data_IF_854622974754
#
_entry.id   IF_854622974754
#
_cell.length_a   1.000
_cell.length_b   1.000
_cell.length_c   1.000
_cell.angle_alpha   90.00
_cell.angle_beta   90.00
_cell.angle_gamma   90.00
#
_symmetry.space_group_name_H-M   'P 1'
#
loop_
_entity.id
_entity.type
_entity.pdbx_description
1 polymer ?
#
# COMPACT_ATOMS: atom_id res chain seq x y z
N UNK A 1 -2.55 -5.88 -21.27
CA UNK A 1 -1.52 -5.28 -20.90
C UNK A 1 -0.17 -4.36 -22.08
N UNK A 2 -0.26 -3.03 -21.43
CA UNK A 2 0.94 -2.11 -21.55
C UNK A 2 1.75 -2.35 -21.45
N UNK A 3 3.16 -3.34 -22.24
CA UNK A 3 4.47 -3.00 -21.82
C UNK A 3 5.57 -1.81 -22.13
N UNK A 4 6.16 -1.95 -21.51
CA UNK A 4 7.28 -0.84 -21.73
C UNK A 4 8.20 -1.67 -21.35
N UNK A 5 8.75 -2.16 -22.20
CA UNK A 5 10.42 -2.83 -22.08
C UNK A 5 11.49 -1.97 -22.88
N UNK A 6 11.61 -0.85 -23.01
CA UNK A 6 12.66 0.24 -23.64
C UNK A 6 13.10 1.03 -22.62
N UNK A 7 14.53 1.39 -22.57
CA UNK A 7 14.67 2.57 -21.36
C UNK A 7 13.99 3.74 -21.25
N UNK A 8 14.49 4.40 -20.96
CA UNK A 8 14.15 5.70 -21.14
C UNK A 8 12.73 6.20 -21.63
N UNK A 9 12.14 5.06 -21.62
CA UNK A 9 10.61 5.34 -21.84
C UNK A 9 9.50 6.03 -21.35
N UNK A 10 9.07 7.25 -21.68
CA UNK A 10 7.71 8.26 -20.78
C UNK A 10 6.27 7.67 -21.28
N UNK A 11 5.58 7.60 -20.77
CA UNK A 11 4.27 6.99 -20.47
C UNK A 11 3.94 7.94 -19.69
N UNK A 12 3.32 9.14 -20.18
CA UNK A 12 2.98 10.53 -19.77
C UNK A 12 1.00 10.65 -20.02
N UNK A 13 0.33 10.46 -18.86
CA UNK A 13 -0.98 10.71 -19.04
C UNK A 13 -1.34 12.16 -18.92
N UNK A 14 -2.39 12.56 -19.69
CA UNK A 14 -3.09 13.87 -19.32
C UNK A 14 -4.76 14.03 -18.87
N UNK A 15 -4.88 14.56 -18.48
CA UNK A 15 -6.55 14.54 -17.57
C UNK A 15 -7.19 13.70 -17.16
N UNK A 16 -5.76 13.01 -16.47
CA UNK A 16 -6.42 11.81 -15.54
C UNK A 16 -6.96 10.72 -16.63
N UNK A 17 -6.25 10.39 -17.43
CA UNK A 17 -6.23 9.33 -18.31
C UNK A 17 -6.06 8.19 -17.74
N UNK A 18 -7.14 6.84 -18.06
CA UNK A 18 -7.78 5.61 -17.06
C UNK A 18 -7.46 4.81 -18.01
N UNK A 19 -6.88 3.88 -17.67
CA UNK A 19 -6.32 2.19 -18.12
C UNK A 19 -7.36 1.32 -17.34
N UNK A 20 -8.44 0.73 -18.14
CA UNK A 20 -9.00 -0.29 -17.29
C UNK A 20 -8.71 -1.55 -18.14
N UNK A 21 -7.90 -2.96 -17.37
CA UNK A 21 -7.75 -3.87 -17.99
C UNK A 21 -8.99 -4.76 -17.71
N UNK A 22 -8.95 -5.23 -19.00
CA UNK A 22 -10.17 -6.11 -19.46
C UNK A 22 -9.61 -7.91 -18.97
N UNK A 23 -10.67 -8.75 -18.71
CA UNK A 23 -10.22 -10.35 -18.62
C UNK A 23 -9.34 -10.46 -17.62
N UNK A 24 -8.95 -9.91 -16.43
CA UNK A 24 -8.10 -9.85 -15.29
C UNK A 24 -6.65 -10.06 -15.57
N UNK A 25 -6.34 -8.93 -16.54
CA UNK A 25 -4.46 -9.03 -17.05
C UNK A 25 -3.64 -7.73 -16.18
N UNK A 26 -3.12 -7.69 -16.23
CA UNK A 26 -1.93 -6.68 -15.78
C UNK A 26 -2.29 -5.74 -16.66
N UNK A 27 -2.62 -4.13 -16.16
CA UNK A 27 -2.95 -3.49 -16.69
C UNK A 27 -1.51 -2.70 -17.43
N UNK A 28 -0.11 -2.28 -17.07
CA UNK A 28 0.77 -1.97 -17.07
C UNK A 28 1.85 -3.15 -16.51
N UNK A 29 2.82 -3.61 -17.54
CA UNK A 29 4.05 -4.26 -16.97
C UNK A 29 5.34 -3.50 -17.72
N UNK A 30 6.27 -2.83 -16.60
CA UNK A 30 7.30 -2.36 -17.24
C UNK A 30 8.73 -3.40 -17.42
N UNK A 31 9.94 -3.44 -17.96
CA UNK A 31 10.74 -4.36 -18.32
C UNK A 31 11.64 -4.11 -17.28
N UNK A 32 12.72 -4.78 -16.41
CA UNK A 32 13.87 -4.90 -15.87
C UNK A 32 14.97 -3.79 -16.76
N UNK A 33 14.48 -2.31 -16.97
CA UNK A 33 15.12 -1.61 -17.99
C UNK A 33 15.13 -0.05 -17.07
N UNK A 34 16.23 0.80 -17.42
CA UNK A 34 16.45 2.11 -17.08
C UNK A 34 15.55 2.83 -17.35
N UNK A 35 15.57 4.12 -16.16
CA UNK A 35 14.40 5.23 -16.64
C UNK A 35 13.33 5.49 -17.22
N UNK A 36 12.31 4.85 -16.91
CA UNK A 36 10.77 4.32 -16.96
C UNK A 36 10.61 5.34 -16.35
N UNK A 37 9.47 6.33 -17.05
CA UNK A 37 8.65 7.38 -16.52
C UNK A 37 7.38 7.26 -16.61
N UNK A 38 6.30 6.79 -15.73
CA UNK A 38 4.85 6.31 -15.40
C UNK A 38 4.58 7.70 -14.96
N UNK A 39 4.21 8.57 -15.41
CA UNK A 39 3.76 9.77 -14.78
C UNK A 39 1.97 10.04 -15.29
N UNK A 40 0.80 10.66 -14.25
CA UNK A 40 0.05 10.67 -14.47
C UNK A 40 -1.10 10.08 -14.70
N UNK A 41 -1.28 8.74 -15.02
CA UNK A 41 -2.16 7.93 -14.83
C UNK A 41 -2.99 6.84 -13.41
N UNK A 42 -4.07 6.97 -14.39
CA UNK A 42 -4.94 5.84 -13.36
C UNK A 42 -5.37 4.61 -13.96
N UNK A 43 -5.16 4.02 -12.66
CA UNK A 43 -5.45 2.58 -13.42
C UNK A 43 -7.03 1.97 -12.29
N UNK A 44 -7.31 2.01 -12.95
CA UNK A 44 -9.01 1.28 -12.64
C UNK A 44 -9.50 0.03 -13.05
N UNK A 45 -9.38 -0.25 -12.12
CA UNK A 45 -9.27 -2.32 -12.13
C UNK A 45 -10.95 -2.74 -12.94
N UNK A 46 -10.76 -3.60 -13.47
CA UNK A 46 -11.80 -4.09 -13.84
C UNK A 46 -12.99 -5.20 -12.99
N UNK A 47 -14.28 -6.32 -13.68
CA UNK A 47 -14.94 -6.46 -13.04
C UNK A 47 -14.44 -8.02 -12.38
N UNK A 48 -13.34 -7.81 -13.41
CA UNK A 48 -12.38 -9.35 -13.18
C UNK A 48 -11.52 -9.52 -12.29
N UNK A 49 -10.90 -10.11 -11.34
CA UNK A 49 -9.96 -9.73 -10.94
C UNK A 49 -8.73 -10.26 -11.53
N UNK A 50 -8.03 -9.32 -11.56
CA UNK A 50 -6.39 -9.29 -11.72
C UNK A 50 -5.34 -9.77 -10.57
N UNK A 51 -4.79 -10.00 -11.30
CA UNK A 51 -3.49 -10.74 -9.82
C UNK A 51 -2.71 -9.69 -9.93
N UNK A 52 -2.07 -9.16 -10.66
CA UNK A 52 -1.74 -7.52 -10.48
C UNK A 52 -1.97 -6.41 -11.21
N UNK A 53 -2.38 -5.21 -11.52
CA UNK A 53 -2.79 -4.48 -11.73
C UNK A 53 -1.78 -3.32 -12.80
N UNK A 54 -0.27 -3.17 -11.44
CA UNK A 54 0.71 -2.33 -11.76
C UNK A 54 1.77 -3.44 -12.11
N UNK A 55 2.72 -3.93 -12.22
CA UNK A 55 4.15 -4.81 -12.52
C UNK A 55 5.36 -3.58 -12.87
N UNK A 56 6.45 -3.43 -11.90
CA UNK A 56 7.04 -2.50 -12.18
C UNK A 56 8.83 -3.10 -12.03
N UNK A 57 9.25 -4.17 -13.37
CA UNK A 57 10.31 -5.10 -13.41
C UNK A 57 9.59 -6.49 -13.10
N UNK A 58 10.08 -7.68 -13.93
CA UNK A 58 9.52 -8.76 -13.50
C UNK A 58 9.92 -9.55 -12.22
N UNK A 59 9.25 -10.52 -11.94
CA UNK A 59 9.34 -10.87 -10.54
C UNK A 59 11.09 -11.76 -10.85
N UNK A 60 11.47 -11.58 -10.12
CA UNK A 60 13.33 -11.73 -9.62
C UNK A 60 14.12 -11.14 -10.44
N UNK A 61 13.71 -9.55 -10.55
CA UNK A 61 14.36 -8.77 -10.95
C UNK A 61 15.65 -8.19 -9.94
N UNK A 62 16.74 -7.95 -10.47
CA UNK A 62 17.65 -7.44 -9.78
C UNK A 62 18.82 -6.80 -10.51
N UNK A 63 18.90 -5.97 -11.57
CA UNK A 63 19.46 -5.39 -11.75
C UNK A 63 19.41 -4.20 -11.10
N UNK A 64 20.51 -3.14 -10.72
CA UNK A 64 20.71 -1.89 -10.24
C UNK A 64 20.56 -0.67 -11.46
N UNK A 65 19.35 -0.12 -10.76
CA UNK A 65 19.56 0.85 -11.58
C UNK A 65 19.40 2.37 -11.09
N UNK A 66 20.53 2.49 -9.92
CA UNK A 66 20.93 3.89 -9.43
C UNK A 66 20.85 5.47 -9.98
N UNK A 67 22.04 4.58 -11.07
CA UNK A 67 21.93 6.26 -12.00
C UNK A 67 21.23 6.82 -12.94
N UNK A 68 20.16 5.74 -13.15
CA UNK A 68 19.12 6.37 -14.18
C UNK A 68 17.33 5.07 -13.70
N UNK A 69 16.73 5.70 -12.59
CA UNK A 69 15.68 4.74 -11.89
C UNK A 69 14.43 4.97 -12.48
N UNK A 70 13.66 3.69 -12.58
CA UNK A 70 12.38 3.97 -12.94
C UNK A 70 11.50 4.54 -11.99
N UNK A 71 10.77 5.53 -12.41
CA UNK A 71 9.67 5.92 -11.92
C UNK A 71 8.20 6.08 -11.63
N UNK A 72 7.26 6.35 -10.91
CA UNK A 72 6.24 6.22 -11.06
C UNK A 72 5.12 7.85 -10.26
N UNK A 73 4.79 8.75 -10.80
CA UNK A 73 4.66 9.53 -10.34
C UNK A 73 3.06 10.09 -10.93
N UNK A 74 2.53 10.62 -10.07
CA UNK A 74 0.90 10.84 -10.30
C UNK A 74 -0.17 9.68 -10.62
N UNK A 75 0.68 8.64 -10.39
CA UNK A 75 0.52 7.24 -10.69
C UNK A 75 -0.81 6.52 -9.58
N UNK A 76 -2.10 6.53 -10.10
CA UNK A 76 -3.02 6.12 -9.15
C UNK A 76 -3.83 4.63 -9.36
N UNK A 77 -4.19 4.34 -8.46
CA UNK A 77 -5.34 3.15 -8.29
C UNK A 77 -6.37 3.04 -8.16
N UNK A 78 -7.02 2.86 -8.48
CA UNK A 78 -8.93 2.44 -8.15
C UNK A 78 -9.18 1.14 -8.22
N UNK A 79 -9.94 0.63 -7.03
CA UNK A 79 -10.48 -0.68 -7.08
C UNK A 79 -11.85 -0.50 -6.57
N UNK A 80 -13.07 -0.56 -7.45
CA UNK A 80 -14.33 -0.31 -7.44
C UNK A 80 -14.66 1.10 -7.36
N UNK A 81 -15.90 1.21 -6.85
CA UNK A 81 -16.39 2.69 -6.66
C UNK A 81 -17.30 3.46 -8.14
N UNK A 82 -16.60 2.78 -9.04
CA UNK A 82 -17.56 2.96 -10.55
C UNK A 82 -18.41 1.91 -10.97
N UNK A 83 -18.76 1.07 -10.09
CA UNK A 83 -18.80 -0.39 -10.62
C UNK A 83 -18.08 -1.22 -9.50
N UNK A 84 -18.01 -2.96 -9.88
CA UNK A 84 -16.96 -3.43 -8.88
C UNK A 84 -15.84 -3.84 -9.92
N UNK A 85 -14.60 -3.56 -9.39
CA UNK A 85 -13.44 -3.82 -9.82
C UNK A 85 -12.54 -4.65 -8.78
N UNK A 86 -11.98 -5.68 -9.16
CA UNK A 86 -10.82 -6.30 -8.51
C UNK A 86 -9.67 -6.30 -8.61
N UNK A 87 -8.53 -6.90 -7.73
CA UNK A 87 -6.98 -7.20 -7.78
C UNK A 87 -6.83 -7.90 -6.62
N UNK A 88 -6.19 -8.76 -6.94
CA UNK A 88 -4.89 -9.34 -5.79
C UNK A 88 -4.66 -8.59 -5.26
N UNK A 89 -3.30 -8.08 -5.74
CA UNK A 89 -1.84 -7.01 -5.39
C UNK A 89 -2.71 -5.48 -6.54
N UNK A 90 -2.50 -4.62 -6.19
CA UNK A 90 -2.58 -3.38 -6.85
C UNK A 90 -1.10 -3.41 -7.60
N UNK A 91 0.00 -3.18 -7.02
CA UNK A 91 1.32 -2.52 -7.43
C UNK A 91 2.40 -3.55 -6.77
N UNK A 92 2.87 -4.06 -7.63
CA UNK A 92 4.36 -4.14 -7.49
C UNK A 92 5.63 -3.97 -8.03
N UNK A 93 6.29 -3.79 -7.11
CA UNK A 93 7.73 -2.83 -7.25
C UNK A 93 8.93 -3.97 -6.99
N UNK A 94 9.28 -4.94 -8.22
CA UNK A 94 10.21 -5.41 -8.04
C UNK A 94 11.77 -5.15 -8.45
N UNK A 95 11.43 -3.76 -9.69
CA UNK A 95 13.20 -3.42 -10.12
C UNK A 95 13.96 -2.32 -8.63
N UNK A 96 14.70 -2.43 -8.57
CA UNK A 96 15.74 -1.81 -7.84
C UNK A 96 15.72 -0.20 -8.53
N UNK A 97 16.07 0.44 -7.31
CA UNK A 97 15.96 2.34 -7.01
C UNK A 97 15.27 2.65 -7.34
N UNK A 98 13.63 2.25 -7.78
CA UNK A 98 12.42 2.43 -7.90
C UNK A 98 12.19 3.64 -7.17
N UNK A 99 11.61 5.06 -8.15
CA UNK A 99 11.25 5.99 -7.41
C UNK A 99 9.69 5.98 -7.18
N UNK A 100 8.63 5.52 -6.35
CA UNK A 100 7.55 6.37 -6.20
C UNK A 100 7.17 7.42 -5.47
N UNK A 101 7.40 8.58 -6.69
CA UNK A 101 6.75 10.06 -5.64
C UNK A 101 5.39 10.55 -5.99
N UNK A 102 4.51 10.58 -5.01
CA UNK A 102 3.53 10.87 -5.63
C UNK A 102 2.54 9.62 -5.97
N UNK A 103 1.83 8.65 -4.81
CA UNK A 103 0.68 7.67 -5.45
C UNK A 103 -0.55 7.70 -4.51
N UNK A 104 -1.52 7.17 -5.11
CA UNK A 104 -2.91 6.90 -4.24
C UNK A 104 -3.22 5.89 -4.59
N UNK A 105 -3.49 4.34 -4.10
CA UNK A 105 -3.63 3.55 -4.51
C UNK A 105 -4.82 2.79 -3.31
N UNK A 106 -6.31 2.78 -3.82
CA UNK A 106 -7.62 3.30 -3.17
C UNK A 106 -8.07 1.86 -3.35
N UNK A 107 -8.30 1.18 -2.54
CA UNK A 107 -9.86 0.32 -2.49
C UNK A 107 -10.95 1.01 -2.11
N UNK A 108 -12.35 0.84 -3.30
CA UNK A 108 -13.17 1.93 -3.11
C UNK A 108 -13.86 1.60 -1.46
N UNK A 109 -14.02 2.54 -0.46
CA UNK A 109 -14.83 2.91 0.61
C UNK A 109 -16.60 3.19 0.27
N UNK A 110 -16.45 4.02 -1.11
CA UNK A 110 -17.93 4.24 -0.72
C UNK A 110 -17.88 4.61 -2.86
N UNK A 111 -19.02 4.94 -3.22
CA UNK A 111 -19.55 4.64 -4.62
C UNK A 111 -20.57 3.76 -4.91
N UNK A 112 -20.11 2.79 -6.50
CA UNK A 112 -21.19 1.73 -6.89
C UNK A 112 -20.03 0.73 -6.92
N UNK A 113 -20.30 -0.65 -6.06
CA UNK A 113 -19.72 -1.53 -6.44
C UNK A 113 -18.85 -2.28 -5.20
N UNK A 114 -18.72 -1.53 -4.05
CA UNK A 114 -18.14 -1.40 -2.82
C UNK A 114 -18.77 -2.48 -1.83
N UNK A 115 -17.68 -3.31 -0.90
CA UNK A 115 -17.95 -4.20 -0.45
C UNK A 115 -17.25 -5.52 -0.09
N UNK A 116 -17.14 -5.91 1.38
CA UNK A 116 -16.24 -6.71 1.56
C UNK A 116 -15.21 -7.64 0.57
N UNK A 117 -16.64 -8.42 0.04
CA UNK A 117 -16.04 -9.19 -1.65
C UNK A 117 -16.70 -8.73 -2.78
N UNK A 118 -17.98 -7.32 -2.89
CA UNK A 118 -17.80 -6.91 -4.23
C UNK A 118 -16.41 -6.14 -4.11
N UNK A 119 -15.85 -5.23 -4.00
CA UNK A 119 -14.69 -4.89 -4.64
C UNK A 119 -13.48 -5.37 -3.71
N UNK A 120 -13.39 -6.82 -3.45
CA UNK A 120 -12.21 -7.14 -2.59
C UNK A 120 -10.94 -6.88 -3.26
N UNK A 121 -9.34 -6.47 -2.81
CA UNK A 121 -8.31 -6.36 -3.20
C UNK A 121 -7.10 -6.99 -1.92
N UNK A 122 -6.87 -7.36 -1.62
CA UNK A 122 -6.05 -8.44 -0.54
C UNK A 122 -4.84 -7.04 -0.28
N UNK A 123 -4.18 -7.06 -1.31
CA UNK A 123 -2.78 -6.00 -1.18
C UNK A 123 -2.72 -5.04 -2.12
N UNK A 124 -2.64 -3.77 -1.38
CA UNK A 124 -2.27 -2.28 -1.95
C UNK A 124 -1.20 -2.86 -2.94
N UNK A 125 0.44 -2.18 -2.01
CA UNK A 125 1.21 -2.07 -2.86
C UNK A 125 2.75 -3.27 -2.01
N UNK A 126 3.29 -3.93 -3.52
CA UNK A 126 4.05 -5.16 -2.49
C UNK A 126 5.22 -4.39 -3.66
N UNK A 127 6.71 -4.09 -2.28
CA UNK A 127 8.07 -3.64 -2.57
C UNK A 127 8.81 -4.81 -2.19
N UNK A 128 9.62 -5.56 -3.24
CA UNK A 128 10.26 -6.11 -3.43
C UNK A 128 11.31 -6.23 -3.72
N UNK A 129 11.95 -4.88 -4.66
CA UNK A 129 12.95 -4.40 -5.06
C UNK A 129 13.93 -3.55 -3.72
N UNK A 130 15.26 -4.01 -4.00
CA UNK A 130 15.96 -2.82 -3.08
C UNK A 130 16.29 -1.38 -3.10
N UNK A 131 16.95 -0.49 -2.36
CA UNK A 131 16.84 0.69 -2.57
C UNK A 131 15.80 2.05 -3.26
N UNK A 132 14.54 1.24 -2.83
CA UNK A 132 13.18 1.97 -3.85
C UNK A 132 13.28 3.04 -2.50
N UNK A 133 12.48 3.82 -3.25
CA UNK A 133 12.28 5.40 -2.43
C UNK A 133 10.73 5.25 -2.86
N UNK A 134 9.85 5.67 -1.54
CA UNK A 134 8.63 6.37 -1.62
C UNK A 134 8.55 7.62 -1.20
N UNK A 135 7.96 8.48 -2.21
CA UNK A 135 7.53 10.24 -1.66
C UNK A 135 6.48 10.35 -1.63
N UNK A 136 5.30 10.69 -0.72
CA UNK A 136 3.96 10.99 -0.35
C UNK A 136 3.33 9.28 -0.83
N UNK A 137 3.13 8.69 -0.24
CA UNK A 137 2.76 7.01 -0.36
C UNK A 137 1.21 7.27 0.28
N UNK A 138 -0.02 7.04 -0.63
CA UNK A 138 -1.23 7.21 0.29
C UNK A 138 -1.97 5.53 -0.80
N UNK A 139 -2.07 4.90 0.63
CA UNK A 139 -2.60 3.51 0.20
C UNK A 139 -3.91 3.36 1.30
N UNK A 140 -5.04 2.75 0.84
CA UNK A 140 -6.34 2.73 1.76
C UNK A 140 -7.36 1.43 1.51
N UNK A 141 -7.66 1.11 2.54
CA UNK A 141 -8.86 0.54 2.42
C UNK A 141 -8.87 -1.33 1.85
N UNK A 142 -7.46 -2.12 2.35
CA UNK A 142 -7.22 -2.85 1.35
C UNK A 142 -7.96 -4.40 2.38
N UNK A 143 -8.00 -5.30 2.41
CA UNK A 143 -8.33 -6.42 3.05
C UNK A 143 -7.45 -7.22 3.76
N UNK A 144 -6.33 -7.18 3.50
CA UNK A 144 -5.11 -7.79 4.32
C UNK A 144 -3.99 -6.12 4.23
N UNK A 145 -2.84 -6.59 4.03
CA UNK A 145 -1.56 -5.39 4.09
C UNK A 145 -1.86 -4.44 2.88
N UNK A 146 -2.30 -3.65 3.30
CA UNK A 146 -1.80 -1.79 2.14
C UNK A 146 -0.88 -2.23 1.52
N UNK A 147 0.83 -1.89 2.97
CA UNK A 147 1.65 -1.91 1.92
C UNK A 147 2.48 -3.48 2.33
N UNK A 148 3.35 -4.16 1.87
CA UNK A 148 4.62 -4.97 2.33
C UNK A 148 5.74 -4.21 1.76
N UNK A 149 6.68 -4.63 2.69
CA UNK A 149 7.83 -4.50 1.96
C UNK A 149 9.09 -5.49 2.37
N UNK A 150 9.51 -5.97 1.29
CA UNK A 150 10.42 -7.18 1.47
C UNK A 150 11.63 -6.67 0.92
N UNK A 151 11.81 -5.65 0.52
CA UNK A 151 13.62 -5.30 -0.23
C UNK A 151 14.02 -4.59 0.86
N UNK A 152 15.19 -4.83 0.65
CA UNK A 152 16.73 -4.06 1.51
C UNK A 152 16.18 -2.57 0.92
N UNK A 153 17.42 -1.92 2.56
CA UNK A 153 17.67 -0.54 1.71
C UNK A 153 16.27 0.50 1.87
N UNK A 154 15.16 0.29 2.22
CA UNK A 154 13.70 0.98 1.44
C UNK A 154 13.59 2.12 2.37
N UNK A 155 12.94 2.88 1.74
CA UNK A 155 12.62 4.79 2.19
C UNK A 155 11.59 5.08 1.53
N UNK A 156 10.47 5.56 2.83
CA UNK A 156 9.18 5.85 2.86
C UNK A 156 9.48 7.46 3.57
N UNK A 157 9.18 8.20 2.92
CA UNK A 157 8.59 9.80 3.21
C UNK A 157 7.40 10.10 2.78
N UNK A 158 6.60 10.59 4.23
CA UNK A 158 5.35 10.52 4.49
C UNK A 158 4.81 9.29 3.86
N UNK A 159 3.64 8.80 4.55
CA UNK A 159 2.36 7.52 4.40
C UNK A 159 1.82 7.92 5.09
N UNK A 160 -0.20 7.44 4.06
CA UNK A 160 -1.19 7.88 4.60
C UNK A 160 -1.78 6.25 4.71
N UNK A 161 -2.38 6.12 5.33
CA UNK A 161 -3.58 5.22 5.07
C UNK A 161 -4.50 5.08 5.73
N UNK A 162 -5.68 4.62 5.45
CA UNK A 162 -6.60 3.57 6.31
C UNK A 162 -7.33 2.61 6.49
N UNK A 163 -7.90 1.88 7.24
CA UNK A 163 -7.58 0.54 7.10
C UNK A 163 -9.35 0.19 6.62
N UNK A 164 -9.55 -0.86 5.66
CA UNK A 164 -10.91 -0.92 5.26
C UNK A 164 -11.95 -1.09 6.83
N UNK A 165 -12.78 -0.23 6.15
CA UNK A 165 -13.92 0.30 7.09
C UNK A 165 -14.64 -0.91 7.37
N UNK A 166 -15.11 -1.79 6.26
CA UNK A 166 -16.14 -3.08 5.99
C UNK A 166 -15.88 -4.41 6.22
N UNK A 167 -14.83 -4.55 7.25
CA UNK A 167 -14.75 -5.41 7.37
C UNK A 167 -16.27 -6.13 8.24
N UNK A 168 -16.61 -7.73 8.34
CA UNK A 168 -17.42 -7.69 9.07
C UNK A 168 -18.07 -8.07 10.23
N UNK A 169 -16.44 -8.49 10.93
CA UNK A 169 -16.15 -9.10 12.07
C UNK A 169 -14.59 -9.26 12.41
N UNK A 170 -14.00 -9.30 13.44
CA UNK A 170 -13.10 -9.53 13.84
C UNK A 170 -12.23 -10.68 13.03
N UNK A 171 -13.02 -12.10 12.69
CA UNK A 171 -12.50 -13.04 12.52
C UNK A 171 -11.99 -12.69 10.79
N UNK A 172 -13.13 -12.05 9.94
CA UNK A 172 -12.53 -12.09 8.84
C UNK A 172 -11.54 -11.16 8.77
N UNK A 173 -11.00 -10.50 9.71
CA UNK A 173 -8.94 -9.75 9.27
C UNK A 173 -8.11 -10.50 10.30
N UNK A 174 -8.45 -11.64 10.88
CA UNK A 174 -7.78 -12.40 11.96
C UNK A 174 -6.14 -12.67 11.11
N UNK A 175 -5.25 -12.70 11.71
CA UNK A 175 -4.12 -12.59 10.51
C UNK A 175 -3.02 -13.73 11.62
N UNK A 176 -3.14 -14.86 11.44
CA UNK A 176 -2.53 -15.83 12.42
C UNK A 176 -2.49 -15.41 13.82
N UNK A 177 -1.79 -15.22 14.93
CA UNK A 177 -1.69 -14.84 15.92
C UNK A 177 -2.00 -13.64 16.38
N UNK A 178 -2.17 -12.54 15.12
CA UNK A 178 -2.31 -11.41 15.38
C UNK A 178 -3.92 -10.31 14.55
N UNK A 179 -4.18 -9.63 15.40
CA UNK A 179 -5.12 -9.13 15.25
C UNK A 179 -5.11 -8.16 13.99
N UNK A 180 -6.00 -8.17 12.98
CA UNK A 180 -5.84 -7.28 11.88
C UNK A 180 -4.38 -7.63 10.85
N UNK A 181 -4.47 -7.23 9.50
CA UNK A 181 -3.19 -6.59 9.00
C UNK A 181 -2.99 -5.49 9.02
N UNK A 182 -1.79 -5.16 9.20
CA UNK A 182 -0.78 -4.03 9.41
C UNK A 182 -0.92 -3.03 8.45
N UNK A 183 -1.41 -1.81 8.28
CA UNK A 183 -1.38 -0.69 6.95
C UNK A 183 0.32 -0.87 6.31
N UNK A 184 1.15 -0.92 7.13
CA UNK A 184 2.78 -1.36 6.50
C UNK A 184 3.47 -2.08 7.46
N UNK A 185 3.66 -3.18 6.87
CA UNK A 185 4.61 -4.24 7.13
C UNK A 185 5.45 -4.50 6.16
N UNK A 186 7.07 -4.14 7.27
CA UNK A 186 8.33 -4.50 6.50
C UNK A 186 8.31 -6.30 6.78
N UNK A 187 8.81 -6.94 6.44
CA UNK A 187 8.95 -8.39 6.58
C UNK A 187 10.31 -8.29 7.51
N UNK A 188 9.98 -9.62 8.09
CA UNK A 188 11.53 -10.02 9.32
C UNK A 188 12.71 -10.03 8.90
N UNK A 189 12.92 -10.41 7.43
CA UNK A 189 14.01 -11.04 6.90
C UNK A 189 15.07 -9.63 6.64
N UNK A 190 14.15 -8.43 6.15
CA UNK A 190 14.73 -6.92 6.42
C UNK A 190 16.20 -7.15 7.00
N UNK A 191 17.18 -6.02 7.05
CA UNK A 191 17.86 -5.41 7.54
C UNK A 191 18.38 -4.35 7.64
N UNK A 192 17.41 -3.53 6.34
CA UNK A 192 17.93 -2.14 6.61
C UNK A 192 16.40 -1.43 5.79
N UNK A 193 16.06 -0.69 6.52
CA UNK A 193 14.53 0.24 6.14
C UNK A 193 14.60 1.17 7.05
N UNK A 194 13.92 2.23 6.38
CA UNK A 194 13.43 3.58 6.86
C UNK A 194 12.15 4.56 6.79
N UNK A 195 11.77 4.89 7.59
CA UNK A 195 10.44 5.92 7.18
C UNK A 195 9.98 6.64 8.49
N UNK A 196 9.63 7.78 7.46
CA UNK A 196 9.11 9.26 8.49
C UNK A 196 7.88 9.71 7.69
N UNK A 197 6.93 10.19 9.33
CA UNK A 197 6.04 11.00 9.42
C UNK A 197 4.93 9.76 8.59
N UNK A 198 4.51 9.02 9.60
CA UNK A 198 3.69 8.12 8.45
C UNK A 198 2.49 7.13 9.35
N UNK A 199 0.99 7.80 8.81
CA UNK A 199 -0.15 7.83 9.62
C UNK A 199 -1.26 6.30 9.51
N UNK A 200 -1.74 5.65 10.29
CA UNK A 200 -2.54 4.33 9.85
C UNK A 200 -4.05 4.90 10.51
N UNK A 201 -4.95 5.42 10.04
CA UNK A 201 -6.12 5.30 10.53
C UNK A 201 -7.53 4.33 10.43
N UNK A 202 -8.61 4.02 11.46
CA UNK A 202 -9.00 3.08 11.36
C UNK A 202 -10.79 4.05 11.50
N UNK A 203 -11.41 3.30 10.78
CA UNK A 203 -13.51 3.66 10.72
C UNK A 203 -14.24 2.74 10.41
N UNK A 204 -13.77 1.32 11.65
CA UNK A 204 -14.69 0.20 11.17
C UNK A 204 -15.86 0.67 11.72
N UNK A 205 -16.64 1.15 10.67
CA UNK A 205 -18.02 1.52 11.01
C UNK A 205 -18.91 0.68 10.51
N UNK A 206 -18.76 -0.93 9.83
CA UNK A 206 -19.66 -1.87 9.59
C UNK A 206 -19.15 -2.46 11.38
N UNK A 207 -18.44 -2.69 11.85
CA UNK A 207 -18.24 -3.58 12.96
C UNK A 207 -17.48 -2.60 13.50
N UNK A 208 -17.52 -1.25 14.54
CA UNK A 208 -17.04 -0.75 15.71
C UNK A 208 -16.21 -1.39 16.80
N UNK A 209 -16.72 -2.85 17.20
CA UNK A 209 -16.25 -3.54 17.46
C UNK A 209 -14.63 -3.90 17.38
N UNK A 210 -14.49 -4.10 16.49
CA UNK A 210 -13.10 -4.69 15.69
C UNK A 210 -11.81 -4.07 16.27
N UNK A 211 -11.19 -4.39 16.72
CA UNK A 211 -9.49 -4.04 17.58
C UNK A 211 -8.61 -4.19 16.09
N UNK A 212 -7.85 -3.63 15.69
CA UNK A 212 -6.62 -3.76 15.00
C UNK A 212 -5.33 -3.57 16.07
N UNK A 213 -4.28 -4.45 15.80
CA UNK A 213 -3.21 -4.85 16.43
C UNK A 213 -2.22 -3.61 16.52
N UNK A 214 -2.16 -3.31 15.35
CA UNK A 214 -0.98 -2.11 14.61
C UNK A 214 -1.27 -1.77 13.84
N UNK A 215 -0.87 -0.06 13.29
CA UNK A 215 -1.02 0.44 11.68
C UNK A 215 0.64 -0.38 11.53
N UNK A 216 1.52 -0.56 12.41
CA UNK A 216 3.11 -0.46 11.44
C UNK A 216 3.41 -2.43 12.56
N UNK A 217 4.20 -3.03 10.84
CA UNK A 217 4.75 -3.93 11.64
C UNK A 217 6.31 -4.02 10.94
N UNK A 218 7.06 -4.27 11.63
CA UNK A 218 8.46 -4.80 11.58
C UNK A 218 9.43 -5.50 12.44
N UNK A 219 10.30 -5.58 11.84
CA UNK A 219 11.47 -6.37 12.76
C UNK A 219 12.54 -5.43 13.79
N UNK A 220 12.45 -5.99 14.57
CA UNK A 220 13.47 -4.88 15.98
C UNK A 220 15.07 -5.53 15.38
N UNK A 221 15.33 -4.42 14.53
CA UNK A 221 16.86 -4.50 14.40
C UNK A 221 17.31 -3.15 13.94
N UNK A 222 18.83 -2.80 13.89
CA UNK A 222 19.51 -1.56 14.15
C UNK A 222 19.19 -1.23 12.79
N UNK A 223 18.91 -1.24 12.32
CA UNK A 223 19.28 -0.96 10.58
C UNK A 223 17.58 -0.54 10.42
N UNK A 224 16.72 -0.93 11.21
CA UNK A 224 15.03 -0.89 10.50
C UNK A 224 14.76 0.15 11.25
N UNK A 225 14.19 1.30 11.29
CA UNK A 225 13.76 2.27 11.65
C UNK A 225 12.37 3.43 11.37
N UNK A 226 12.04 4.02 12.35
CA UNK A 226 10.61 4.73 12.21
C UNK A 226 10.78 6.09 12.50
N UNK A 227 10.46 7.29 12.22
CA UNK A 227 10.43 8.45 12.81
C UNK A 227 8.97 9.08 12.39
N UNK A 228 8.19 9.51 13.49
CA UNK A 228 7.06 10.02 14.08
C UNK A 228 5.54 9.19 12.76
N UNK A 229 5.37 7.89 13.84
CA UNK A 229 4.78 7.14 13.34
C UNK A 229 3.43 7.95 14.30
N UNK A 230 2.02 7.41 13.78
CA UNK A 230 0.50 7.74 14.35
C UNK A 230 -0.26 6.74 14.11
N UNK A 231 -0.69 6.38 14.92
CA UNK A 231 -2.48 5.87 14.51
C UNK A 231 -3.84 5.98 15.30
N UNK A 232 -4.62 6.28 14.65
CA UNK A 232 -5.71 7.47 14.95
C UNK A 232 -7.08 6.32 14.66
N UNK A 233 -8.25 6.16 15.93
CA UNK A 233 -9.35 5.55 15.69
C UNK A 233 -10.40 7.11 15.13
N UNK A 234 -11.13 6.87 14.06
CA UNK A 234 -12.21 8.32 14.01
C UNK A 234 -13.44 7.62 14.55
N UNK A 235 -13.74 8.62 14.94
CA UNK A 235 -15.21 8.36 15.74
C UNK A 235 -15.18 7.33 16.91
N UNK A 236 -14.29 6.51 17.13
CA UNK A 236 -14.65 5.13 18.08
C UNK A 236 -14.88 4.68 17.29
N UNK A 237 -14.56 4.40 15.80
CA UNK A 237 -15.18 3.30 14.78
C UNK A 237 -14.14 2.03 14.99
N UNK A 238 -14.22 0.85 15.71
CA UNK A 238 -13.04 -0.18 16.20
C UNK A 238 -11.63 1.03 17.20
N UNK A 239 -10.82 0.19 17.05
CA UNK A 239 -9.59 1.14 17.90
C UNK A 239 -8.01 0.37 17.66
N UNK A 240 -7.27 0.69 17.69
CA UNK A 240 -5.95 0.39 17.77
C UNK A 240 -5.45 0.06 19.15
N UNK A 241 -4.78 -0.95 19.27
CA UNK A 241 -3.82 -1.50 20.44
C UNK A 241 -2.36 -1.11 20.71
N UNK A 242 -1.70 -0.71 19.31
CA UNK A 242 -0.31 -0.36 19.49
C UNK A 242 -0.46 0.99 18.26
N UNK A 243 0.91 1.30 18.09
CA UNK A 243 1.01 1.87 16.88
C UNK A 243 1.92 1.03 15.88
N UNK A 244 2.99 0.75 16.61
CA UNK A 244 3.76 -0.07 15.63
C UNK A 244 4.12 -1.65 16.90
N UNK A 245 3.94 -3.06 16.06
CA UNK A 245 4.63 -3.91 17.13
C UNK A 245 3.13 -4.20 18.11
N UNK A 246 3.90 -4.25 18.69
CA UNK A 246 3.76 -4.05 20.97
C UNK A 246 4.08 -2.65 21.41
N UNK A 247 4.63 -1.79 20.24
CA UNK A 247 4.90 -0.36 20.84
C UNK A 247 3.78 0.71 20.45
N UNK A 248 3.86 1.89 21.65
CA UNK A 248 2.77 2.88 21.67
C UNK A 248 1.44 2.40 21.97
N UNK A 249 0.80 3.04 22.91
CA UNK A 249 -0.22 3.35 23.92
C UNK A 249 -1.86 2.86 22.86
N UNK A 250 -2.50 2.36 23.06
CA UNK A 250 -4.08 2.04 22.58
C UNK A 250 -4.52 3.41 21.56
N UNK A 251 -5.23 3.66 21.32
CA UNK A 251 -6.04 4.69 20.65
C UNK A 251 -7.43 4.08 21.65
N UNK A 252 -8.27 4.82 22.01
CA UNK A 252 -9.33 4.85 22.86
C UNK A 252 -10.71 6.04 22.95
N UNK A 253 -11.68 5.63 23.18
CA UNK A 253 -12.56 6.81 23.18
C UNK A 253 -13.06 6.57 21.89
N UNK A 254 -14.40 8.13 21.86
CA UNK A 254 -14.45 8.71 20.78
C UNK A 254 -14.13 9.89 20.30
N UNK A 255 -12.91 10.54 21.33
CA UNK A 255 -12.74 11.87 20.48
C UNK A 255 -11.52 11.13 19.44
N UNK A 256 -11.03 12.01 18.44
CA UNK A 256 -10.26 11.38 17.30
C UNK A 256 -8.68 11.85 17.72
N UNK A 257 -8.20 11.32 18.53
CA UNK A 257 -6.96 12.23 19.54
C UNK A 257 -5.77 10.87 18.85
N UNK A 258 -4.88 11.04 17.97
CA UNK A 258 -3.70 10.55 17.67
C UNK A 258 -2.61 9.06 18.84
N UNK A 259 -2.65 8.07 18.73
CA UNK A 259 -1.61 7.84 19.18
C UNK A 259 -0.50 7.47 18.89
N UNK A 260 0.93 7.34 19.62
CA UNK A 260 2.18 8.29 18.61
C UNK A 260 3.14 7.19 19.38
N UNK A 261 4.48 6.96 17.85
CA UNK A 261 5.63 6.80 18.68
C UNK A 261 6.35 7.60 17.65
N UNK A 262 7.51 8.76 18.37
CA UNK A 262 8.50 9.35 17.91
C UNK A 262 9.60 8.84 17.07
N UNK A 263 10.04 7.65 17.63
CA UNK A 263 11.43 6.44 16.99
C UNK A 263 11.01 5.23 17.00
N UNK A 264 11.57 4.40 16.60
CA UNK A 264 11.41 3.18 16.71
C UNK A 264 12.64 2.51 15.38
N UNK A 265 13.02 1.70 16.04
CA UNK A 265 12.93 0.75 17.08
C UNK A 265 13.51 1.89 18.65
#
# INVERSE_FOLDING_TARGET
>A
TITINRADTVALGLGLATIIPDNGVTAIKVGDVDGVKLAGLLVDAGPVNSETLIEVGPENASADHAANPTSLQDVFVRIGGAGPGKATTSIVVNSDDTIIDHTWVWRADHGDGWGWETNRADYGVRVNGDDVLATGLFVEHFNKYDVEWYGERGRTIFFQNEKAYDAPNQEAIQNGDTKGYAAYRVDDSVEQHEGWGMGSYCYYNVDPTIIQEHGFKAPVKPGVKFHSLIVVSLGGNGQYEHVINDVGSPTSGTETVPSQVVNFP
#
